data_IF_827349681087
#
_entry.id   IF_827349681087
#
_cell.length_a   1.000
_cell.length_b   1.000
_cell.length_c   1.000
_cell.angle_alpha   90.00
_cell.angle_beta   90.00
_cell.angle_gamma   90.00
#
_symmetry.space_group_name_H-M   'P 1'
#
loop_
_entity.id
_entity.type
_entity.pdbx_description
1 polymer ?
#
# COMPACT_ATOMS: atom_id res chain seq x y z
N UNK A 1 -8.97 -12.34 -13.73
CA UNK A 1 -9.87 -11.76 -12.36
C UNK A 1 -9.26 -11.75 -10.77
N UNK A 2 -8.72 -12.71 -10.47
CA UNK A 2 -7.98 -12.80 -9.00
C UNK A 2 -7.00 -11.68 -9.03
N UNK A 3 -6.21 -11.48 -9.47
CA UNK A 3 -4.77 -10.90 -9.05
C UNK A 3 -5.72 -9.49 -9.21
N UNK A 4 -6.48 -8.90 -10.06
CA UNK A 4 -7.35 -7.68 -9.88
C UNK A 4 -8.48 -7.42 -8.38
N UNK A 5 -8.90 -8.75 -8.29
CA UNK A 5 -9.40 -8.55 -6.32
C UNK A 5 -8.27 -8.31 -5.41
N UNK A 6 -7.26 -9.01 -5.82
CA UNK A 6 -6.05 -8.91 -4.77
C UNK A 6 -5.39 -7.56 -4.60
N UNK A 7 -5.14 -6.80 -5.95
CA UNK A 7 -4.52 -5.69 -6.07
C UNK A 7 -5.59 -4.47 -5.23
N UNK A 8 -6.60 -4.46 -5.31
CA UNK A 8 -7.85 -3.60 -4.87
C UNK A 8 -8.09 -4.16 -3.49
N UNK A 9 -8.07 -5.15 -2.86
CA UNK A 9 -7.55 -5.38 -1.41
C UNK A 9 -6.62 -5.18 -1.11
N UNK A 10 -5.75 -4.72 -1.74
CA UNK A 10 -4.06 -4.58 -0.96
C UNK A 10 -4.09 -2.85 -1.12
N UNK A 11 -4.75 -2.41 -2.01
CA UNK A 11 -5.32 -0.58 -1.56
C UNK A 11 -6.17 -0.56 -1.18
N UNK A 12 -6.98 -0.89 -0.96
CA UNK A 12 -8.18 -0.75 0.53
C UNK A 12 -7.49 -0.40 1.76
N UNK A 13 -6.68 -1.66 2.11
CA UNK A 13 -6.02 -2.28 3.39
C UNK A 13 -4.86 -1.12 3.79
N UNK A 14 -4.43 -0.54 2.53
CA UNK A 14 -2.90 1.07 2.70
C UNK A 14 -4.22 2.18 2.73
N UNK A 15 -5.38 2.32 2.03
CA UNK A 15 -5.93 3.44 1.91
C UNK A 15 -6.72 4.22 3.48
N UNK A 16 -6.95 2.46 4.35
CA UNK A 16 -8.00 2.62 5.52
C UNK A 16 -6.64 2.75 6.63
N UNK A 17 -5.50 1.96 6.34
CA UNK A 17 -4.58 1.90 7.78
C UNK A 17 -3.50 3.71 7.77
N UNK A 18 -3.67 4.44 6.51
CA UNK A 18 -3.35 5.71 6.14
C UNK A 18 -4.53 6.84 6.66
N UNK A 19 -5.43 6.17 6.63
CA UNK A 19 -6.44 7.36 7.28
C UNK A 19 -6.85 7.18 8.61
N UNK A 20 -5.85 6.13 9.34
CA UNK A 20 -5.52 6.30 11.14
C UNK A 20 -4.52 6.95 11.87
N UNK A 21 -3.52 7.20 10.34
CA UNK A 21 -2.25 7.52 10.90
C UNK A 21 -3.08 9.48 11.29
N UNK A 22 -2.99 9.86 12.62
CA UNK A 22 -3.30 11.29 13.62
C UNK A 22 -2.76 12.33 12.54
N UNK A 23 -1.36 12.73 12.47
CA UNK A 23 -0.57 13.37 11.77
C UNK A 23 -0.93 13.76 9.95
N UNK A 24 -1.80 14.86 9.63
CA UNK A 24 -2.04 15.02 8.37
C UNK A 24 -1.05 15.21 7.22
N UNK A 25 0.54 15.42 7.50
CA UNK A 25 0.96 15.60 6.34
C UNK A 25 1.64 14.23 6.12
N UNK A 26 1.96 13.66 7.26
CA UNK A 26 2.37 12.11 7.09
C UNK A 26 1.44 11.44 6.43
N UNK A 27 0.13 11.23 6.96
CA UNK A 27 -1.21 11.00 6.46
C UNK A 27 -1.28 10.62 4.76
N UNK A 28 -1.28 12.62 4.12
CA UNK A 28 -0.92 12.48 2.79
C UNK A 28 0.03 12.04 2.03
N UNK A 29 1.47 12.13 3.01
CA UNK A 29 2.77 11.73 2.06
C UNK A 29 2.75 10.44 1.82
N UNK A 30 2.14 9.49 2.47
CA UNK A 30 2.15 7.79 2.79
C UNK A 30 0.95 7.31 1.82
N UNK A 31 -0.24 8.67 1.73
CA UNK A 31 -1.43 7.82 0.77
C UNK A 31 -0.69 8.26 -0.56
N UNK A 32 -0.01 9.50 -0.90
CA UNK A 32 0.76 10.04 -2.19
C UNK A 32 1.48 8.75 -3.03
N UNK A 33 2.27 8.59 -1.93
CA UNK A 33 3.60 7.37 -2.25
C UNK A 33 2.29 5.98 -2.81
N UNK A 34 1.42 5.62 -1.65
CA UNK A 34 1.20 4.31 -2.65
C UNK A 34 0.50 4.35 -3.44
N UNK A 35 -0.50 5.88 -3.69
CA UNK A 35 -0.74 6.28 -5.00
C UNK A 35 -0.03 6.15 -6.33
N UNK A 36 1.06 6.69 -6.04
CA UNK A 36 2.04 6.29 -7.02
C UNK A 36 2.83 5.02 -7.59
N UNK A 37 2.95 4.43 -6.14
CA UNK A 37 3.00 2.93 -6.83
C UNK A 37 2.29 2.57 -7.80
N UNK A 38 0.90 2.17 -7.02
CA UNK A 38 -0.18 1.73 -7.89
C UNK A 38 -0.08 2.23 -9.36
N UNK A 39 -0.05 3.57 -9.54
CA UNK A 39 -0.17 4.37 -10.78
C UNK A 39 0.70 3.76 -11.74
N UNK A 40 2.16 3.85 -11.38
CA UNK A 40 3.34 3.71 -12.14
C UNK A 40 2.99 1.96 -12.58
N UNK A 41 2.89 1.03 -12.17
CA UNK A 41 2.47 -0.15 -12.34
C UNK A 41 1.02 -0.70 -13.01
N UNK A 42 0.61 0.02 -13.00
CA UNK A 42 -0.79 0.19 -13.34
C UNK A 42 -0.98 -0.88 -15.11
N UNK A 43 0.17 -0.77 -15.79
CA UNK A 43 0.00 -1.14 -17.31
C UNK A 43 0.83 -2.59 -17.17
N UNK A 44 1.17 -2.98 -16.19
CA UNK A 44 2.07 -4.55 -15.87
C UNK A 44 0.37 -5.55 -16.03
N UNK A 45 1.37 -6.42 -17.32
CA UNK A 45 -0.04 -7.35 -18.00
C UNK A 45 0.86 -8.58 -17.48
N UNK A 46 1.83 -8.99 -17.39
CA UNK A 46 3.06 -9.72 -16.80
C UNK A 46 1.88 -10.64 -15.40
N UNK A 47 1.80 -11.77 -15.23
CA UNK A 47 1.20 -12.12 -14.03
C UNK A 47 1.96 -12.58 -13.18
N UNK A 48 3.23 -13.30 -13.24
CA UNK A 48 4.55 -13.62 -12.48
C UNK A 48 4.59 -11.88 -11.28
N UNK A 49 5.09 -10.85 -13.11
CA UNK A 49 4.88 -9.38 -12.21
C UNK A 49 4.00 -9.62 -11.26
N UNK A 50 2.95 -8.99 -11.74
CA UNK A 50 1.61 -8.71 -10.58
C UNK A 50 1.51 -9.52 -9.71
N UNK A 51 1.89 -10.43 -9.38
CA UNK A 51 2.26 -11.50 -8.00
C UNK A 51 3.30 -11.12 -7.01
N UNK A 52 4.41 -10.58 -7.50
CA UNK A 52 5.65 -10.08 -7.17
C UNK A 52 4.99 -8.27 -6.90
N UNK A 53 4.77 -7.51 -7.21
CA UNK A 53 4.25 -6.33 -6.59
C UNK A 53 3.11 -5.99 -6.01
N UNK A 54 2.05 -7.46 -6.03
CA UNK A 54 1.26 -7.64 -4.79
C UNK A 54 2.01 -8.34 -3.34
N UNK A 55 2.99 -8.88 -3.38
CA UNK A 55 4.18 -9.66 -2.47
C UNK A 55 4.76 -8.15 -1.54
N UNK A 56 5.13 -7.92 -2.85
CA UNK A 56 6.37 -6.53 -2.09
C UNK A 56 5.77 -5.52 -1.57
N UNK A 57 4.53 -5.20 -2.19
CA UNK A 57 3.64 -3.94 -1.48
C UNK A 57 3.39 -4.40 -0.27
N UNK A 58 2.77 -5.52 0.13
CA UNK A 58 2.72 -6.12 1.07
C UNK A 58 3.33 -6.04 2.60
N UNK A 59 4.53 -6.49 1.93
CA UNK A 59 5.70 -6.27 3.10
C UNK A 59 5.76 -4.62 3.23
N UNK A 60 6.48 -3.99 1.66
CA UNK A 60 6.43 -2.37 2.38
C UNK A 60 5.59 -2.20 3.23
N UNK A 61 4.20 -2.30 3.17
CA UNK A 61 3.15 -1.67 4.12
C UNK A 61 3.41 -2.32 5.48
N UNK A 62 3.14 -3.79 5.74
CA UNK A 62 3.50 -4.10 6.76
C UNK A 62 4.57 -3.78 7.89
N UNK A 63 5.66 -3.41 7.20
CA UNK A 63 6.81 -2.96 7.50
C UNK A 63 6.67 -1.59 7.97
N UNK A 64 5.54 -0.82 7.36
CA UNK A 64 5.44 0.68 7.55
C UNK A 64 4.87 0.56 9.01
N UNK A 65 3.58 -0.16 8.74
CA UNK A 65 2.70 -0.23 9.86
C UNK A 65 3.37 -0.24 11.05
N UNK A 66 4.24 -1.27 11.12
CA UNK A 66 5.49 -1.90 12.31
C UNK A 66 5.91 -0.96 12.77
N UNK A 67 6.41 -0.11 11.42
CA UNK A 67 7.21 1.08 12.32
C UNK A 67 6.55 2.10 12.59
N UNK A 68 5.53 2.08 12.36
CA UNK A 68 4.44 3.25 12.59
C UNK A 68 3.82 3.23 14.32
N UNK A 69 3.47 2.04 14.27
CA UNK A 69 3.20 1.18 15.87
C UNK A 69 4.35 1.34 16.71
N UNK A 70 5.63 0.90 16.48
CA UNK A 70 6.41 1.04 17.32
C UNK A 70 6.77 2.85 17.54
N UNK A 71 6.14 3.48 16.92
CA UNK A 71 6.38 5.13 17.21
C UNK A 71 5.09 5.45 17.63
N UNK A 72 4.22 4.83 17.97
CA UNK A 72 2.87 5.56 18.78
C UNK A 72 2.06 6.71 17.83
N UNK A 73 2.31 6.26 16.75
CA UNK A 73 1.67 7.14 15.84
C UNK A 73 0.23 6.10 14.97
N UNK A 74 0.45 5.48 15.29
CA UNK A 74 -0.82 4.42 14.92
C UNK A 74 -1.02 3.25 15.77
#
# INVERSE_FOLDING_TARGET
FIQRQRVLALWRDIVKSTASIPDASMRRDMRQFARAEFEQHKHVTDLGHIRYLISLGKTQFDTMKNSLINSGIL
#
